data_IF_001799647717
#
_entry.id   IF_001799647717
#
_cell.length_a   1.000
_cell.length_b   1.000
_cell.length_c   1.000
_cell.angle_alpha   90.00
_cell.angle_beta   90.00
_cell.angle_gamma   90.00
#
_symmetry.space_group_name_H-M   'P 1'
#
loop_
_entity.id
_entity.type
_entity.pdbx_description
1 polymer ?
#
# COMPACT_ATOMS: atom_id res chain seq x y z
N UNK A 1 27.58 -22.49 -14.30
CA UNK A 1 26.75 -20.98 -15.05
C UNK A 1 26.75 -20.76 -13.56
N UNK A 2 27.62 -19.59 -13.36
CA UNK A 2 27.78 -18.90 -11.83
C UNK A 2 26.40 -17.84 -12.03
N UNK A 3 26.52 -17.63 -10.21
CA UNK A 3 25.52 -16.78 -9.16
C UNK A 3 24.27 -16.64 -10.01
N UNK A 4 22.85 -16.82 -9.33
CA UNK A 4 21.51 -16.55 -8.66
C UNK A 4 22.40 -15.40 -7.95
N UNK A 5 22.77 -14.41 -7.97
CA UNK A 5 22.99 -13.21 -6.88
C UNK A 5 21.13 -12.95 -6.15
N UNK A 6 21.68 -13.18 -4.92
CA UNK A 6 20.51 -12.49 -4.64
C UNK A 6 19.41 -11.02 -5.13
N UNK A 7 18.37 -11.70 -5.61
CA UNK A 7 17.39 -10.54 -6.22
C UNK A 7 17.21 -9.51 -5.19
N UNK A 8 17.69 -8.70 -4.99
CA UNK A 8 16.79 -7.46 -4.55
C UNK A 8 15.57 -7.58 -5.64
N UNK A 9 14.87 -7.72 -4.35
CA UNK A 9 13.08 -7.85 -5.11
C UNK A 9 12.84 -6.78 -4.80
N UNK A 10 12.43 -5.69 -5.65
CA UNK A 10 11.47 -4.75 -5.95
C UNK A 10 9.58 -5.21 -5.46
N UNK A 11 9.56 -5.25 -4.49
CA UNK A 11 8.34 -5.24 -3.97
C UNK A 11 7.26 -4.78 -4.58
N UNK A 12 5.65 -4.92 -5.06
CA UNK A 12 5.03 -4.41 -5.63
C UNK A 12 3.79 -5.44 -5.66
N UNK A 13 2.63 -4.77 -6.17
CA UNK A 13 1.33 -5.44 -6.09
C UNK A 13 0.49 -5.55 -7.39
N UNK A 14 1.36 -5.17 -8.44
CA UNK A 14 0.96 -5.06 -9.99
C UNK A 14 0.40 -6.65 -10.05
N UNK A 15 1.09 -7.62 -10.34
CA UNK A 15 0.43 -8.89 -9.96
C UNK A 15 -0.90 -9.27 -9.73
N UNK A 16 -1.06 -8.89 -7.93
CA UNK A 16 -1.94 -9.11 -7.69
C UNK A 16 -3.33 -8.28 -7.98
N UNK A 17 -3.02 -6.62 -8.53
CA UNK A 17 -4.10 -5.82 -9.17
C UNK A 17 -4.72 -5.92 -10.51
N UNK A 18 -3.67 -6.60 -11.04
CA UNK A 18 -3.63 -6.93 -12.43
C UNK A 18 -4.73 -8.44 -12.78
N UNK A 19 -4.68 -9.02 -11.40
CA UNK A 19 -5.23 -10.52 -11.42
C UNK A 19 -7.01 -10.16 -11.47
N UNK A 20 -6.71 -9.24 -10.29
CA UNK A 20 -7.81 -8.87 -9.78
C UNK A 20 -9.11 -8.21 -10.86
N UNK A 21 -8.38 -7.59 -11.95
CA UNK A 21 -8.99 -6.73 -13.13
C UNK A 21 -9.56 -7.89 -14.19
N UNK A 22 -9.20 -9.24 -14.19
CA UNK A 22 -8.93 -10.02 -15.04
C UNK A 22 -7.93 -10.00 -16.35
N UNK A 23 -6.99 -8.87 -16.25
CA UNK A 23 -6.27 -8.57 -17.08
C UNK A 23 -4.95 -9.63 -17.17
N UNK A 24 -4.71 -10.39 -18.68
CA UNK A 24 -3.51 -10.72 -19.24
C UNK A 24 -2.11 -10.02 -19.10
N UNK A 25 -1.20 -10.17 -18.55
CA UNK A 25 -0.12 -9.39 -19.12
C UNK A 25 0.13 -8.57 -19.68
N UNK A 26 0.09 -9.37 -20.95
CA UNK A 26 0.27 -8.61 -22.72
C UNK A 26 -1.18 -7.73 -22.29
N UNK A 27 -2.02 -7.24 -22.36
CA UNK A 27 -3.42 -6.84 -22.35
C UNK A 27 -2.94 -5.66 -21.03
N UNK A 28 -2.37 -5.74 -20.00
CA UNK A 28 -2.39 -4.49 -19.56
C UNK A 28 -0.99 -3.86 -19.34
N UNK A 29 0.05 -4.38 -20.54
CA UNK A 29 1.31 -4.11 -21.42
C UNK A 29 0.41 -2.83 -22.51
N UNK A 30 -0.09 -3.32 -22.76
CA UNK A 30 -0.94 -2.45 -24.04
C UNK A 30 -1.43 -1.75 -23.40
N UNK A 31 -2.03 -1.52 -22.32
CA UNK A 31 -3.49 -0.40 -21.67
C UNK A 31 -2.51 0.41 -21.20
N UNK A 32 -0.81 0.31 -20.77
CA UNK A 32 0.31 0.70 -19.74
C UNK A 32 0.82 1.60 -20.94
N UNK A 33 1.11 1.20 -22.32
CA UNK A 33 1.92 1.36 -23.08
C UNK A 33 3.10 0.82 -22.55
N UNK A 34 3.62 -0.31 -21.79
CA UNK A 34 4.36 -0.96 -21.19
C UNK A 34 4.82 -1.97 -21.91
N UNK A 35 6.15 -2.67 -22.86
CA UNK A 35 6.29 -3.83 -23.29
C UNK A 35 6.55 -4.73 -22.29
N UNK A 36 5.81 -5.52 -22.63
CA UNK A 36 5.22 -7.05 -22.09
C UNK A 36 6.28 -8.01 -20.77
N UNK A 37 7.69 -7.73 -22.05
CA UNK A 37 8.70 -8.42 -21.47
C UNK A 37 9.51 -7.28 -20.20
N UNK A 38 8.80 -6.38 -19.81
CA UNK A 38 9.66 -5.02 -19.38
C UNK A 38 8.70 -5.43 -17.92
N UNK A 39 6.89 -5.32 -18.24
CA UNK A 39 6.27 -5.16 -17.69
C UNK A 39 6.39 -6.70 -16.75
N UNK A 40 7.06 -7.61 -17.25
CA UNK A 40 7.25 -9.17 -16.32
C UNK A 40 8.37 -8.79 -15.11
N UNK A 41 9.26 -8.39 -15.98
CA UNK A 41 10.26 -8.40 -15.07
C UNK A 41 10.21 -7.27 -13.63
N UNK A 42 8.90 -6.06 -14.05
CA UNK A 42 8.75 -5.02 -12.88
C UNK A 42 7.71 -5.66 -11.81
N UNK A 43 6.64 -6.58 -12.14
CA UNK A 43 5.72 -7.56 -11.95
C UNK A 43 6.30 -8.49 -10.78
N UNK A 44 7.64 -9.38 -11.56
CA UNK A 44 8.59 -10.14 -10.49
C UNK A 44 9.45 -9.83 -9.30
N UNK A 45 9.52 -8.08 -9.29
CA UNK A 45 10.05 -7.04 -8.84
C UNK A 45 11.95 -7.57 -9.23
N UNK A 46 12.30 -8.10 -10.43
CA UNK A 46 13.26 -8.13 -10.67
C UNK A 46 13.55 -6.37 -11.55
N UNK A 47 13.07 -5.57 -11.48
CA UNK A 47 13.49 -4.42 -11.97
C UNK A 47 12.35 -3.61 -10.88
N UNK A 48 13.13 -2.36 -11.20
CA UNK A 48 12.53 -1.42 -10.28
C UNK A 48 11.44 -0.67 -10.88
N UNK A 49 10.12 -0.13 -9.83
CA UNK A 49 8.81 0.22 -10.66
C UNK A 49 9.49 2.14 -10.20
N UNK A 50 9.37 2.42 -11.53
CA UNK A 50 9.93 4.17 -11.38
C UNK A 50 9.03 4.68 -11.52
N UNK A 51 8.70 5.73 -11.16
CA UNK A 51 7.50 6.65 -10.91
C UNK A 51 6.56 7.03 -12.45
N UNK A 52 7.32 7.26 -13.49
CA UNK A 52 6.40 6.69 -14.60
C UNK A 52 5.73 5.72 -14.67
N UNK A 53 6.46 4.72 -14.69
CA UNK A 53 5.70 3.02 -14.76
C UNK A 53 4.37 3.07 -13.73
N UNK A 54 4.53 3.75 -12.42
CA UNK A 54 3.87 4.32 -11.32
C UNK A 54 2.13 4.84 -12.09
N UNK A 55 2.57 6.01 -12.60
CA UNK A 55 1.42 6.92 -13.51
C UNK A 55 0.96 6.09 -14.61
N UNK A 56 1.22 5.25 -15.53
CA UNK A 56 1.55 3.90 -16.91
C UNK A 56 0.07 3.27 -15.88
N UNK A 57 0.81 2.68 -15.02
CA UNK A 57 0.05 0.99 -14.44
C UNK A 57 -1.67 2.02 -13.87
N UNK A 58 -1.13 2.51 -13.05
CA UNK A 58 -2.32 3.36 -12.16
C UNK A 58 -3.27 3.75 -12.84
N UNK A 59 -3.30 4.75 -14.14
CA UNK A 59 -3.75 4.70 -15.09
C UNK A 59 -4.53 3.57 -15.98
N UNK A 60 -3.67 2.65 -16.49
CA UNK A 60 -4.20 1.54 -16.70
C UNK A 60 -5.00 0.85 -15.99
N UNK A 61 -5.12 0.59 -14.80
CA UNK A 61 -5.67 -0.05 -13.96
C UNK A 61 -7.07 0.37 -13.28
N UNK A 62 -6.97 1.47 -13.44
CA UNK A 62 -7.84 2.67 -12.74
C UNK A 62 -8.10 3.43 -11.17
N UNK A 63 -6.61 2.81 -10.34
CA UNK A 63 -6.53 3.03 -9.96
C UNK A 63 -5.51 3.92 -8.82
N UNK A 64 -5.47 4.34 -7.15
CA UNK A 64 -4.18 5.25 -7.11
C UNK A 64 -2.92 4.79 -7.23
N UNK A 65 -1.65 5.43 -7.22
CA UNK A 65 -0.09 5.26 -7.71
C UNK A 65 0.06 4.35 -6.17
N UNK A 66 -0.19 4.69 -5.14
CA UNK A 66 0.08 3.85 -4.17
C UNK A 66 -0.57 2.58 -3.93
N UNK A 67 -1.86 2.29 -4.56
CA UNK A 67 -2.11 1.03 -4.55
C UNK A 67 -1.14 -0.39 -5.09
N UNK A 68 -0.11 0.59 -5.85
CA UNK A 68 0.74 -0.61 -6.71
C UNK A 68 1.92 -0.86 -5.60
N UNK A 69 2.03 -0.14 -4.64
CA UNK A 69 3.21 -0.34 -3.32
C UNK A 69 2.56 -0.96 -2.62
N UNK A 70 3.15 -2.10 -1.69
CA UNK A 70 2.66 -2.62 -0.66
C UNK A 70 2.67 -1.83 0.82
N UNK A 71 1.80 -2.20 1.98
CA UNK A 71 1.99 -1.20 3.42
C UNK A 71 2.92 -0.95 3.75
N UNK A 72 4.17 -1.51 3.78
CA UNK A 72 5.15 -1.31 4.30
C UNK A 72 5.87 -0.11 3.49
N UNK A 73 5.58 -0.15 2.20
CA UNK A 73 6.18 1.00 1.27
C UNK A 73 4.96 2.07 1.04
N UNK A 74 4.18 2.13 1.59
CA UNK A 74 3.75 3.42 1.67
C UNK A 74 2.23 3.24 1.01
N UNK A 75 1.61 1.94 0.38
CA UNK A 75 0.62 1.28 -0.02
C UNK A 75 -0.66 1.29 1.38
N UNK A 76 -1.75 1.02 0.82
CA UNK A 76 -2.66 1.12 2.06
C UNK A 76 -3.24 -0.45 1.99
N UNK A 77 -3.47 -1.02 3.28
CA UNK A 77 -4.54 -2.16 3.31
C UNK A 77 -5.70 -1.93 3.38
N UNK A 78 -6.68 -3.11 2.50
CA UNK A 78 -7.77 -3.08 2.18
C UNK A 78 -8.77 -2.28 3.55
N UNK A 79 -8.38 -2.51 4.64
CA UNK A 79 -9.19 -1.80 6.10
C UNK A 79 -8.63 -0.17 5.90
N UNK A 80 -7.55 0.24 5.57
CA UNK A 80 -7.01 1.56 5.66
C UNK A 80 -7.67 2.53 4.29
N UNK A 81 -8.00 1.94 3.08
CA UNK A 81 -8.13 2.12 1.92
C UNK A 81 -9.63 2.59 2.13
N UNK A 82 -10.50 1.57 2.52
CA UNK A 82 -11.82 2.04 3.01
C UNK A 82 -11.78 2.83 4.23
N UNK A 83 -11.00 3.02 4.98
CA UNK A 83 -11.52 4.06 5.86
C UNK A 83 -11.01 6.04 5.11
N UNK A 84 -9.99 6.10 4.00
CA UNK A 84 -9.99 6.55 3.50
C UNK A 84 -10.94 7.20 2.24
N UNK A 85 -11.42 5.97 1.66
CA UNK A 85 -12.58 6.18 0.72
C UNK A 85 -14.07 7.14 1.32
N UNK A 86 -13.98 6.39 2.44
CA UNK A 86 -15.31 6.83 3.25
C UNK A 86 -14.66 8.11 3.97
N UNK A 87 -13.30 8.34 4.45
CA UNK A 87 -13.11 9.80 4.39
C UNK A 87 -13.59 10.81 3.20
N UNK A 88 -13.28 10.46 2.21
CA UNK A 88 -12.99 10.98 0.80
C UNK A 88 -14.99 11.51 0.67
N UNK A 89 -15.47 10.16 1.02
CA UNK A 89 -16.80 10.47 0.53
C UNK A 89 -17.78 11.12 1.76
N UNK A 90 -17.25 11.59 2.90
CA UNK A 90 -18.03 12.58 3.68
C UNK A 90 -18.08 13.67 3.33
N UNK A 91 -19.39 13.96 4.00
CA UNK A 91 -20.17 15.73 3.31
C UNK A 91 -18.84 16.59 4.42
N UNK A 92 -18.43 17.55 3.82
CA UNK A 92 -16.97 18.37 4.22
C UNK A 92 -18.09 18.76 5.94
N UNK A 93 -18.53 18.78 6.35
CA UNK A 93 -19.12 19.45 7.12
C UNK A 93 -18.67 18.21 8.64
N UNK A 94 -19.16 16.92 8.68
CA UNK A 94 -18.46 15.51 8.73
C UNK A 94 -16.89 15.27 8.96
N UNK A 95 -16.74 15.99 7.66
CA UNK A 95 -15.13 15.68 8.03
C UNK A 95 -14.10 16.73 8.81
N UNK A 96 -15.06 17.96 9.57
CA UNK A 96 -14.12 18.39 10.54
C UNK A 96 -14.93 18.16 12.05
N UNK A 97 -15.20 17.09 12.16
CA UNK A 97 -16.03 16.39 13.91
C UNK A 97 -14.91 14.99 13.36
N UNK A 98 -14.11 14.68 12.16
CA UNK A 98 -13.21 13.56 11.80
C UNK A 98 -12.56 14.37 12.86
N UNK A 99 -11.64 15.34 11.91
CA UNK A 99 -10.96 16.00 12.17
C UNK A 99 -10.54 15.99 13.61
N UNK A 100 -11.26 16.83 14.26
CA UNK A 100 -11.52 16.84 15.57
C UNK A 100 -11.18 15.65 16.52
N UNK A 101 -12.09 14.46 16.09
CA UNK A 101 -11.69 13.63 16.92
C UNK A 101 -9.87 12.71 16.57
N UNK A 102 -9.68 13.03 15.73
CA UNK A 102 -8.53 12.29 15.23
C UNK A 102 -7.40 13.44 16.14
N UNK A 103 -7.53 14.82 16.13
CA UNK A 103 -6.57 15.79 17.07
C UNK A 103 -6.82 15.33 18.44
N UNK A 104 -8.48 15.25 18.69
CA UNK A 104 -8.17 15.13 20.21
C UNK A 104 -7.22 13.61 20.46
N UNK A 105 -7.76 12.77 19.88
CA UNK A 105 -6.85 11.28 19.92
C UNK A 105 -5.54 10.84 19.97
N UNK A 106 -4.95 12.31 19.04
CA UNK A 106 -2.97 12.79 19.38
C UNK A 106 -2.48 13.15 20.68
N UNK A 107 -3.54 13.56 20.99
CA UNK A 107 -3.36 13.72 22.25
C UNK A 107 -2.41 12.99 23.43
N UNK A 108 -3.03 11.51 23.18
CA UNK A 108 -3.53 10.24 23.55
C UNK A 108 -2.27 9.24 23.37
N UNK A 109 -1.62 9.80 21.80
CA UNK A 109 -0.51 8.58 20.81
C UNK A 109 0.53 8.35 22.18
N UNK A 110 1.08 9.36 22.87
CA UNK A 110 2.14 9.12 24.09
C UNK A 110 1.60 8.06 24.93
N UNK A 111 0.34 8.26 25.05
CA UNK A 111 -0.14 7.43 26.73
C UNK A 111 -0.16 6.03 25.97
N UNK A 112 -0.13 5.55 24.94
CA UNK A 112 -0.52 4.24 24.63
C UNK A 112 0.79 3.44 24.46
N UNK A 113 1.75 3.63 24.48
CA UNK A 113 3.12 3.65 25.17
C UNK A 113 2.95 3.35 26.63
N UNK A 114 2.68 3.94 27.61
CA UNK A 114 2.57 3.47 28.97
C UNK A 114 1.88 2.68 29.17
N UNK A 115 0.48 2.36 28.80
CA UNK A 115 -0.82 1.57 28.82
C UNK A 115 -0.17 -0.02 28.40
N UNK A 116 0.99 0.21 27.48
CA UNK A 116 1.53 -1.04 27.25
C UNK A 116 2.49 -1.52 27.51
N UNK A 117 3.55 -0.63 28.11
CA UNK A 117 4.32 -0.79 29.52
C UNK A 117 3.90 -1.35 31.10
N UNK A 118 2.55 -0.64 31.10
CA UNK A 118 2.15 -1.28 32.45
C UNK A 118 1.85 -2.30 32.15
N UNK A 119 0.59 -2.47 30.86
CA UNK A 119 0.54 -4.03 30.79
C UNK A 119 1.32 -5.65 31.07
N UNK A 120 2.79 -5.30 30.30
CA UNK A 120 3.99 -5.85 30.12
C UNK A 120 4.39 -5.94 31.45
N UNK A 121 4.49 -4.98 32.43
CA UNK A 121 5.35 -4.92 33.90
C UNK A 121 4.50 -6.13 34.45
N UNK A 122 2.88 -5.70 34.57
CA UNK A 122 1.82 -6.62 35.04
C UNK A 122 1.77 -7.88 35.09
N UNK A 123 1.99 -8.06 33.92
CA UNK A 123 2.54 -9.61 33.21
C UNK A 123 4.00 -10.82 33.95
N UNK A 124 5.06 -9.58 33.84
CA UNK A 124 6.19 -10.08 34.34
C UNK A 124 6.14 -10.13 35.74
N UNK A 125 5.32 -9.45 36.52
CA UNK A 125 4.88 -9.55 38.15
C UNK A 125 4.01 -10.75 38.53
N UNK A 126 3.64 -11.35 37.71
CA UNK A 126 2.30 -12.68 37.96
C UNK A 126 3.18 -13.80 37.48
N UNK A 127 4.61 -13.96 36.60
CA UNK A 127 4.92 -15.39 36.37
C UNK A 127 5.97 -15.39 37.20
#
# INVERSE_FOLDING_TARGET
MARKSKIERFPNRIRELREQAELSLEKLGQLSGIHFSNLAKIETGEREMKDHHMEQLSKALGIAKADLLNPEDGGLTPEERALIDTYRDLPVALRKTFDALRDSHQVFRGSGEVISMIEAESERKRA
#
